data_IF_452622735066
#
_entry.id   IF_452622735066
#
_cell.length_a   1.000
_cell.length_b   1.000
_cell.length_c   1.000
_cell.angle_alpha   90.00
_cell.angle_beta   90.00
_cell.angle_gamma   90.00
#
_symmetry.space_group_name_H-M   'P 1'
#
loop_
_entity.id
_entity.type
_entity.pdbx_description
1 polymer ?
#
# COMPACT_ATOMS: atom_id res chain seq x y z
N UNK A 1 36.22 -29.60 -11.85
CA UNK A 1 37.09 -28.15 -11.34
C UNK A 1 35.92 -26.67 -11.56
N UNK A 2 34.64 -26.93 -11.11
CA UNK A 2 33.89 -25.99 -10.98
C UNK A 2 33.01 -25.85 -9.81
N UNK A 3 33.60 -25.89 -8.85
CA UNK A 3 32.35 -25.76 -7.44
C UNK A 3 33.46 -25.30 -6.09
N UNK A 4 34.56 -24.26 -6.82
CA UNK A 4 35.58 -23.89 -5.56
C UNK A 4 35.58 -22.26 -5.73
N UNK A 5 34.58 -21.46 -5.88
CA UNK A 5 34.43 -20.37 -5.71
C UNK A 5 33.35 -19.44 -4.91
N UNK A 6 33.74 -20.53 -3.99
CA UNK A 6 33.04 -19.33 -3.32
C UNK A 6 32.87 -19.62 -1.61
N UNK A 7 34.72 -19.56 -1.45
CA UNK A 7 34.72 -19.68 0.33
C UNK A 7 36.39 -19.07 0.54
N UNK A 8 36.29 -17.86 -0.46
CA UNK A 8 37.10 -16.81 -0.20
C UNK A 8 36.58 -14.72 0.30
N UNK A 9 37.29 -14.67 1.08
CA UNK A 9 36.68 -13.40 1.44
C UNK A 9 35.56 -12.76 2.27
N UNK A 10 35.52 -13.76 3.24
CA UNK A 10 34.73 -13.17 4.73
C UNK A 10 35.95 -13.14 5.78
N UNK A 11 36.97 -12.40 5.22
CA UNK A 11 38.40 -12.50 6.04
C UNK A 11 39.30 -10.88 6.02
N UNK A 12 38.45 -9.79 5.56
CA UNK A 12 39.24 -8.80 5.78
C UNK A 12 38.18 -6.92 6.13
N UNK A 13 37.94 -7.11 7.17
CA UNK A 13 38.24 -6.00 8.11
C UNK A 13 37.77 -6.50 9.64
N UNK A 14 38.54 -7.00 10.55
CA UNK A 14 38.68 -6.36 11.61
C UNK A 14 40.05 -5.94 12.28
N UNK A 15 39.81 -4.74 12.93
CA UNK A 15 40.53 -3.76 13.62
C UNK A 15 40.27 -2.44 14.03
N UNK A 16 39.90 -2.71 15.41
CA UNK A 16 40.04 -1.37 16.38
C UNK A 16 39.63 0.08 15.88
N UNK A 17 38.50 0.82 16.67
CA UNK A 17 38.84 2.01 17.55
C UNK A 17 37.11 2.23 17.62
N UNK A 18 36.64 2.66 19.32
CA UNK A 18 35.70 3.09 19.58
C UNK A 18 36.46 4.66 20.14
N UNK A 19 36.43 5.83 18.73
CA UNK A 19 36.55 7.39 19.10
C UNK A 19 34.94 7.62 19.77
N UNK A 20 34.64 7.79 20.91
CA UNK A 20 33.90 8.78 21.59
C UNK A 20 34.45 9.69 22.06
N UNK A 21 33.04 11.22 21.30
CA UNK A 21 33.30 12.33 21.33
C UNK A 21 34.67 12.86 20.45
N UNK A 22 34.03 13.67 19.38
CA UNK A 22 34.30 14.92 19.03
C UNK A 22 33.39 15.79 18.24
N UNK A 23 32.19 16.72 18.02
CA UNK A 23 31.47 17.49 16.65
C UNK A 23 30.39 17.66 16.86
N UNK A 24 29.47 18.13 17.63
CA UNK A 24 28.37 19.12 17.20
C UNK A 24 27.51 18.50 15.98
N UNK A 25 26.17 18.62 16.33
CA UNK A 25 24.51 19.33 16.39
C UNK A 25 24.57 19.07 15.01
N UNK A 26 23.95 18.47 14.63
CA UNK A 26 23.13 18.22 13.60
C UNK A 26 22.14 17.47 13.86
N UNK A 27 20.57 17.35 14.00
CA UNK A 27 19.66 16.83 14.24
C UNK A 27 19.51 15.89 12.80
N UNK A 28 19.60 14.37 12.93
CA UNK A 28 19.36 13.35 12.32
C UNK A 28 18.61 12.19 13.22
N UNK A 29 17.58 12.54 13.41
CA UNK A 29 16.57 11.40 13.76
C UNK A 29 16.56 10.78 12.26
N UNK A 30 16.04 9.42 12.33
CA UNK A 30 16.35 8.17 11.28
C UNK A 30 15.06 9.18 10.54
N UNK A 31 15.50 9.55 9.12
CA UNK A 31 14.76 9.74 8.07
C UNK A 31 13.99 8.26 7.93
N UNK A 32 12.78 8.42 8.40
CA UNK A 32 11.60 7.60 8.33
C UNK A 32 11.23 7.68 6.74
N UNK A 33 11.80 6.17 6.18
CA UNK A 33 11.22 5.95 4.98
C UNK A 33 9.94 5.94 4.53
N UNK A 34 8.90 6.03 5.88
CA UNK A 34 7.20 5.76 5.72
C UNK A 34 6.79 7.07 4.59
N UNK A 35 6.60 6.61 3.54
CA UNK A 35 5.80 7.65 2.28
C UNK A 35 4.32 7.57 3.71
N UNK A 36 3.38 9.17 3.77
CA UNK A 36 2.51 9.27 4.34
C UNK A 36 1.61 8.51 4.05
N UNK A 37 1.03 8.14 5.15
CA UNK A 37 -0.23 6.60 5.13
C UNK A 37 -0.99 7.53 4.04
N UNK A 38 -1.58 6.79 3.23
CA UNK A 38 -2.50 7.35 2.22
C UNK A 38 -4.25 7.43 2.50
N UNK A 39 -4.45 8.74 3.26
CA UNK A 39 -5.80 8.63 3.57
C UNK A 39 -7.05 8.56 2.41
N UNK A 40 -7.75 7.45 2.81
CA UNK A 40 -8.47 7.38 2.15
C UNK A 40 -10.07 6.53 2.81
N UNK A 41 -11.00 7.24 2.77
CA UNK A 41 -12.50 6.58 3.20
C UNK A 41 -13.53 6.41 2.52
N UNK A 42 -13.76 5.35 2.84
CA UNK A 42 -15.55 4.49 2.18
C UNK A 42 -16.48 4.63 2.28
N UNK A 43 -17.45 5.19 1.77
CA UNK A 43 -19.16 5.27 2.94
C UNK A 43 -19.97 5.66 1.49
N UNK A 44 -21.19 4.58 2.21
CA UNK A 44 -21.46 4.14 3.76
C UNK A 44 -20.65 2.60 3.89
N UNK A 45 -19.81 2.52 5.02
CA UNK A 45 -19.45 1.31 5.23
C UNK A 45 -20.04 0.92 6.80
N UNK A 46 -20.83 -0.06 6.61
CA UNK A 46 -21.55 -1.12 5.51
C UNK A 46 -22.10 -0.51 4.75
N UNK A 47 -22.19 -1.18 3.17
CA UNK A 47 -23.14 -0.40 1.98
C UNK A 47 -24.67 -1.86 1.26
N UNK A 48 -25.47 -1.55 1.04
CA UNK A 48 -26.35 -2.52 0.72
C UNK A 48 -26.03 -2.69 -0.96
N UNK A 49 -25.93 -0.96 -1.62
CA UNK A 49 -25.77 -0.98 -3.21
C UNK A 49 -24.98 -0.48 -3.31
N UNK A 50 -24.29 0.48 -2.85
CA UNK A 50 -22.97 1.31 -3.63
C UNK A 50 -22.21 1.98 -2.66
N UNK A 51 -21.13 2.54 -2.93
CA UNK A 51 -20.00 3.55 -2.09
C UNK A 51 -19.61 4.35 -2.33
N UNK A 52 -19.20 5.08 -2.38
CA UNK A 52 -18.46 6.56 -2.47
C UNK A 52 -17.09 6.14 -1.97
N UNK A 53 -15.95 6.55 -2.92
CA UNK A 53 -14.34 7.40 -2.01
C UNK A 53 -13.99 8.61 -2.25
N UNK A 54 -14.11 8.92 -0.84
CA UNK A 54 -13.03 10.01 -0.76
C UNK A 54 -11.70 10.20 -0.39
N UNK A 55 -10.56 10.89 -0.90
CA UNK A 55 -9.02 10.66 -1.15
C UNK A 55 -8.94 11.94 -1.84
N UNK A 56 -7.48 12.59 -1.36
CA UNK A 56 -6.51 13.41 -2.38
C UNK A 56 -5.83 13.04 -2.95
N UNK A 57 -5.87 11.52 -3.30
CA UNK A 57 -4.86 11.05 -4.40
C UNK A 57 -5.81 11.20 -5.66
N UNK A 58 -4.25 10.90 -6.83
CA UNK A 58 -4.83 10.98 -7.84
C UNK A 58 -5.22 9.54 -8.14
N UNK A 59 -5.96 9.11 -8.56
CA UNK A 59 -6.97 7.48 -9.06
C UNK A 59 -7.51 7.53 -9.66
N UNK A 60 -6.81 6.38 -10.50
CA UNK A 60 -7.54 5.97 -11.84
C UNK A 60 -8.60 5.15 -12.16
N UNK A 61 -8.62 4.25 -11.29
CA UNK A 61 -9.28 3.08 -11.00
C UNK A 61 -9.85 2.52 -9.48
N UNK A 62 -11.13 1.73 -9.26
CA UNK A 62 -11.35 1.38 -8.42
C UNK A 62 -12.09 -0.19 -8.40
N UNK A 63 -10.93 -1.12 -7.92
CA UNK A 63 -10.88 -2.50 -7.97
C UNK A 63 -11.37 -2.88 -6.69
N UNK A 64 -12.89 -3.99 -6.76
CA UNK A 64 -13.05 -4.65 -6.37
C UNK A 64 -12.80 -5.85 -6.06
N UNK A 65 -12.40 -6.49 -5.09
CA UNK A 65 -12.12 -8.09 -4.89
C UNK A 65 -12.47 -8.78 -3.52
N UNK A 66 -13.18 -9.82 -3.93
CA UNK A 66 -13.25 -10.79 -2.78
C UNK A 66 -12.11 -11.29 -1.88
N UNK A 67 -12.35 -12.29 -0.68
CA UNK A 67 -11.34 -12.28 0.25
C UNK A 67 -10.45 -13.61 -0.38
N UNK A 68 -10.32 -13.89 -1.55
CA UNK A 68 -9.95 -14.77 -2.41
C UNK A 68 -8.86 -14.10 -3.29
N UNK A 69 -9.42 -13.11 -3.55
CA UNK A 69 -8.64 -12.32 -4.30
C UNK A 69 -8.71 -12.09 -5.89
N UNK A 70 -10.09 -12.83 -6.10
CA UNK A 70 -10.55 -12.18 -7.65
C UNK A 70 -11.43 -11.18 -7.54
N UNK A 71 -11.04 -10.91 -8.60
CA UNK A 71 -11.63 -9.01 -9.45
C UNK A 71 -12.90 -9.64 -9.42
N UNK A 72 -14.01 -8.92 -8.77
CA UNK A 72 -15.55 -8.80 -9.40
C UNK A 72 -15.97 -7.91 -9.93
N UNK A 73 -15.61 -6.54 -9.91
CA UNK A 73 -16.10 -5.44 -11.17
C UNK A 73 -15.06 -4.57 -10.46
N UNK A 74 -14.40 -3.45 -11.71
CA UNK A 74 -13.85 -2.79 -11.72
C UNK A 74 -14.25 -1.51 -12.32
N UNK A 75 -14.31 -0.39 -11.35
CA UNK A 75 -14.93 0.91 -12.46
C UNK A 75 -13.92 2.19 -12.47
N UNK A 76 -13.84 3.17 -13.65
CA UNK A 76 -13.17 4.52 -13.59
C UNK A 76 -13.17 5.14 -12.61
N UNK A 77 -12.77 5.76 -11.77
CA UNK A 77 -12.52 6.36 -10.75
C UNK A 77 -13.02 8.36 -10.94
N UNK A 78 -14.01 8.49 -10.41
CA UNK A 78 -14.39 10.22 -10.63
C UNK A 78 -14.89 10.90 -9.36
N UNK A 79 -14.27 11.63 -8.52
CA UNK A 79 -14.25 12.15 -7.61
C UNK A 79 -15.95 12.65 -7.48
N UNK A 80 -16.36 12.03 -6.31
CA UNK A 80 -18.23 12.11 -5.83
C UNK A 80 -19.11 10.69 -6.46
N UNK A 81 -18.06 10.27 -7.23
CA UNK A 81 -18.94 8.86 -7.87
C UNK A 81 -19.52 8.14 -6.80
N UNK A 82 -20.18 7.24 -6.82
CA UNK A 82 -21.19 5.91 -6.66
C UNK A 82 -20.91 4.98 -7.30
N UNK A 83 -20.50 3.96 -6.85
CA UNK A 83 -19.53 2.57 -7.19
C UNK A 83 -20.96 1.32 -6.79
N UNK A 84 -21.54 1.69 -8.00
CA UNK A 84 -22.35 0.29 -7.85
C UNK A 84 -22.34 -0.99 -7.49
N UNK A 85 -22.16 -1.29 -6.86
CA UNK A 85 -22.16 -3.30 -6.18
C UNK A 85 -23.60 -3.84 -5.63
N UNK A 86 -24.81 -3.51 -6.40
CA UNK A 86 -26.07 -4.42 -5.69
C UNK A 86 -25.99 -5.49 -6.25
N UNK A 87 -25.78 -5.95 -7.71
CA UNK A 87 -25.07 -7.15 -7.79
C UNK A 87 -24.30 -8.18 -7.35
N UNK A 88 -23.27 -7.64 -6.32
CA UNK A 88 -22.64 -8.24 -5.67
C UNK A 88 -23.23 -8.94 -4.28
N UNK A 89 -23.21 -10.23 -4.06
CA UNK A 89 -23.51 -10.81 -2.92
C UNK A 89 -23.41 -10.33 -1.84
N UNK A 90 -24.11 -10.21 -0.44
CA UNK A 90 -23.50 -9.20 0.93
C UNK A 90 -22.31 -10.28 1.44
N UNK A 91 -21.50 -9.70 2.19
CA UNK A 91 -19.97 -10.49 2.47
C UNK A 91 -19.18 -8.90 2.41
N UNK A 92 -17.85 -10.21 2.44
CA UNK A 92 -17.06 -8.46 2.79
C UNK A 92 -15.65 -8.74 1.48
N UNK A 93 -15.31 -7.93 1.16
CA UNK A 93 -14.95 -7.01 -0.07
C UNK A 93 -13.55 -6.22 0.55
N UNK A 94 -12.34 -6.07 -0.95
CA UNK A 94 -11.44 -5.47 -0.41
C UNK A 94 -11.05 -4.13 -1.59
N UNK A 95 -11.79 -3.14 -1.52
CA UNK A 95 -11.31 -2.32 -2.69
C UNK A 95 -9.95 -1.44 -2.83
N UNK A 96 -9.34 -1.61 -4.07
CA UNK A 96 -8.64 -1.39 -4.06
C UNK A 96 -8.69 0.13 -4.75
N UNK A 97 -7.34 0.92 -4.56
CA UNK A 97 -7.64 2.53 -5.45
C UNK A 97 -5.93 2.25 -6.34
N UNK A 98 -6.20 2.64 -7.36
CA UNK A 98 -4.87 1.98 -8.37
C UNK A 98 -4.79 3.46 -9.33
N UNK A 99 -3.27 3.89 -8.98
CA UNK A 99 -3.18 5.53 -9.83
C UNK A 99 -2.75 5.16 -11.24
N UNK A 100 -2.91 5.83 -11.96
CA UNK A 100 -2.65 6.35 -13.48
C UNK A 100 -1.50 5.40 -13.85
N UNK A 101 -0.22 4.64 -13.03
CA UNK A 101 0.83 3.96 -13.12
C UNK A 101 0.62 2.88 -13.29
N UNK A 102 -0.71 2.39 -12.54
CA UNK A 102 -0.82 0.78 -12.62
C UNK A 102 -0.67 0.06 -11.07
N UNK A 103 0.07 1.24 -10.21
CA UNK A 103 0.58 1.15 -9.10
C UNK A 103 -0.61 1.12 -7.75
N UNK A 104 -0.69 0.44 -6.99
CA UNK A 104 -1.87 0.09 -5.61
C UNK A 104 -1.27 1.15 -4.67
N UNK A 105 -2.33 2.29 -4.77
CA UNK A 105 -1.93 3.29 -3.49
C UNK A 105 -2.41 2.79 -2.19
N UNK A 106 -3.84 2.34 -2.38
CA UNK A 106 -4.21 1.53 -1.23
C UNK A 106 -5.26 0.45 -1.53
N UNK A 107 -5.52 -0.74 -0.40
CA UNK A 107 -6.50 -1.31 -0.23
C UNK A 107 -7.32 -1.00 0.94
N UNK A 108 -8.47 -1.13 1.12
CA UNK A 108 -9.80 -1.00 2.18
C UNK A 108 -11.17 -2.38 2.10
N UNK A 109 -11.16 -2.29 3.77
CA UNK A 109 -11.85 -3.48 3.46
C UNK A 109 -13.75 -2.70 3.55
N UNK A 110 -14.49 -3.27 3.22
CA UNK A 110 -15.96 -2.84 2.69
C UNK A 110 -17.02 -4.09 2.81
N UNK A 111 -17.84 -3.47 3.73
CA UNK A 111 -18.72 -4.83 3.94
C UNK A 111 -20.45 -4.61 3.19
N UNK A 112 -20.75 -5.38 2.78
CA UNK A 112 -21.76 -5.25 2.26
C UNK A 112 -23.06 -5.82 2.72
N UNK A 113 -24.14 -5.27 2.53
CA UNK A 113 -25.51 -5.69 3.52
C UNK A 113 -26.36 -6.13 2.95
#
# INVERSE_FOLDING_TARGET
MRQFLLLCFFLLLGLLTPISALHSGGDSGPVSFYGDPIEVQLFPNPTANYFQVKTDETVNSVEVFNLLGRKMVSFDFEPGDYYDISELPNGLYLIQLVSDNHKVLTTRRLKKQ
#
